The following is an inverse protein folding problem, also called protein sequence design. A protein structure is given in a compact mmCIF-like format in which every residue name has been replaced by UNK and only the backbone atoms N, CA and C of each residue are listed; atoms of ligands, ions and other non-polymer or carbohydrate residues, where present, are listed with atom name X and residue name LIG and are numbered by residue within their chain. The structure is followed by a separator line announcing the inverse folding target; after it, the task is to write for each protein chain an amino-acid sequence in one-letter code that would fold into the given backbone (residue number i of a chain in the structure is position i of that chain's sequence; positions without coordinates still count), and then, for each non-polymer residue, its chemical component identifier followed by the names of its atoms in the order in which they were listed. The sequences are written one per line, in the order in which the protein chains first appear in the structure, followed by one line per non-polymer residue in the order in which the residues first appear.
data_IF_366324283268
#
_entry.id   IF_366324283268
#
_cell.length_a   1.000
_cell.length_b   1.000
_cell.length_c   1.000
_cell.angle_alpha   90.00
_cell.angle_beta   90.00
_cell.angle_gamma   90.00
#
_symmetry.space_group_name_H-M   'P 1'
#
loop_
_entity.id
_entity.type
_entity.pdbx_description
1 polymer ?
#
# COMPACT_ATOMS: atom_id res chain seq x y z
N UNK A 1 -2.11 24.15 -0.95
CA UNK A 1 -3.16 24.47 -2.56
C UNK A 1 -2.25 25.52 -3.18
N UNK A 2 -1.49 24.67 -4.27
CA UNK A 2 -0.66 26.10 -4.84
C UNK A 2 -1.09 26.41 -6.30
N UNK A 3 -2.65 26.09 -6.80
CA UNK A 3 -2.93 26.72 -7.61
C UNK A 3 -2.81 27.77 -8.30
N UNK A 4 -2.34 28.39 -9.21
CA UNK A 4 -2.36 30.15 -8.92
C UNK A 4 -2.61 30.87 -10.47
N UNK A 5 -3.34 31.97 -10.82
CA UNK A 5 -2.94 32.41 -11.91
C UNK A 5 -1.92 32.94 -12.41
N UNK A 6 -0.65 32.69 -13.41
CA UNK A 6 0.59 33.18 -13.94
C UNK A 6 -0.35 34.46 -14.53
N UNK A 7 0.64 35.66 -13.80
CA UNK A 7 0.23 36.85 -14.38
C UNK A 7 1.07 37.38 -15.69
N UNK A 8 1.80 36.84 -16.55
CA UNK A 8 2.74 36.85 -17.70
C UNK A 8 1.36 36.39 -18.51
N UNK A 9 1.19 35.14 -18.23
CA UNK A 9 0.23 34.58 -19.53
C UNK A 9 -0.98 34.23 -19.26
N UNK A 10 -1.83 34.55 -18.25
CA UNK A 10 -3.04 34.59 -17.86
C UNK A 10 -3.35 32.83 -18.08
N UNK A 11 -2.90 31.79 -17.85
CA UNK A 11 -2.88 30.58 -17.75
C UNK A 11 -2.93 30.44 -16.26
N UNK A 12 -3.45 28.97 -16.10
CA UNK A 12 -3.16 28.58 -14.45
C UNK A 12 -2.09 27.71 -14.11
N UNK A 13 -0.89 27.88 -13.24
CA UNK A 13 -0.03 27.13 -12.79
C UNK A 13 -0.73 26.25 -11.36
N UNK A 14 0.36 25.60 -11.15
CA UNK A 14 0.33 24.85 -10.24
C UNK A 14 1.57 24.45 -9.55
N UNK A 15 1.87 24.89 -8.06
CA UNK A 15 3.14 24.51 -7.28
C UNK A 15 2.66 23.40 -6.15
N UNK A 16 3.53 22.52 -6.41
CA UNK A 16 3.56 21.38 -5.11
C UNK A 16 4.72 21.12 -4.26
N UNK A 17 4.60 21.24 -3.19
CA UNK A 17 5.90 20.66 -2.36
C UNK A 17 5.52 19.34 -1.38
N UNK A 18 5.77 17.92 -1.82
CA UNK A 18 5.56 16.58 -1.60
C UNK A 18 6.97 16.20 -0.67
N UNK A 19 6.99 15.55 0.50
CA UNK A 19 7.46 15.20 1.17
C UNK A 19 7.66 13.81 0.54
N UNK A 20 9.08 13.19 0.12
CA UNK A 20 9.35 12.18 -0.05
C UNK A 20 9.64 11.27 1.33
N UNK A 21 8.93 9.85 1.50
CA UNK A 21 9.14 8.93 2.07
C UNK A 21 10.76 8.38 2.91
N UNK A 22 11.31 9.67 2.26
CA UNK A 22 12.99 9.27 2.59
C UNK A 22 12.99 10.87 3.92
N UNK A 23 11.80 11.50 3.64
CA UNK A 23 11.82 12.90 4.08
C UNK A 23 12.48 14.06 3.42
N UNK A 24 12.94 13.43 2.08
CA UNK A 24 13.27 14.96 1.32
C UNK A 24 11.99 15.51 0.52
N UNK A 25 12.05 16.89 0.44
CA UNK A 25 11.05 18.01 0.13
C UNK A 25 11.58 18.16 -1.26
N UNK A 26 10.73 17.62 -2.13
CA UNK A 26 10.68 17.29 -3.97
C UNK A 26 9.76 18.86 -4.14
N UNK A 27 10.02 19.59 -4.81
CA UNK A 27 9.12 21.23 -5.16
C UNK A 27 8.95 20.37 -6.79
N UNK A 28 7.99 21.21 -7.23
CA UNK A 28 7.31 20.49 -8.40
C UNK A 28 6.77 22.18 -8.77
N UNK A 29 6.80 22.65 -9.98
CA UNK A 29 5.85 23.57 -10.40
C UNK A 29 5.80 23.30 -11.83
N UNK A 30 4.44 23.38 -12.65
CA UNK A 30 4.08 23.54 -13.73
C UNK A 30 3.14 24.74 -14.09
N UNK A 31 3.28 25.06 -15.49
CA UNK A 31 2.49 26.09 -15.92
C UNK A 31 1.61 25.66 -17.32
N UNK A 32 0.64 26.66 -17.92
CA UNK A 32 0.69 26.21 -18.97
C UNK A 32 -0.82 25.60 -18.80
N UNK A 33 -2.01 25.39 -17.65
CA UNK A 33 -3.11 24.81 -18.10
C UNK A 33 -4.13 25.73 -17.70
N UNK A 34 -5.20 25.38 -19.38
CA UNK A 34 -6.32 26.00 -19.52
C UNK A 34 -7.50 26.43 -18.67
N UNK A 35 -7.31 25.97 -17.42
CA UNK A 35 -8.92 25.44 -16.64
C UNK A 35 -7.95 25.56 -15.11
N UNK A 36 -8.57 25.91 -14.06
CA UNK A 36 -8.00 25.54 -12.60
C UNK A 36 -8.59 24.56 -12.16
N UNK A 37 -9.23 23.38 -13.23
CA UNK A 37 -9.87 22.15 -12.83
C UNK A 37 -8.74 20.47 -13.11
N UNK A 38 -7.98 21.07 -14.35
CA UNK A 38 -6.84 20.77 -15.10
C UNK A 38 -5.98 21.26 -14.27
N UNK A 39 -5.48 21.92 -13.55
CA UNK A 39 -4.17 22.27 -12.62
C UNK A 39 -4.29 21.52 -11.37
N UNK A 40 -5.73 21.34 -10.61
CA UNK A 40 -5.87 20.78 -9.74
C UNK A 40 -6.32 19.33 -10.21
N UNK A 41 -6.38 18.71 -11.16
CA UNK A 41 -6.47 17.34 -11.35
C UNK A 41 -4.79 16.74 -11.72
N UNK A 42 -4.07 17.96 -12.46
CA UNK A 42 -2.47 17.62 -12.39
C UNK A 42 -2.12 17.01 -10.82
N UNK A 43 -2.24 18.08 -9.76
CA UNK A 43 -2.23 18.43 -8.51
C UNK A 43 -2.56 16.92 -8.28
N UNK A 44 -3.09 16.32 -8.31
CA UNK A 44 -3.99 15.33 -7.30
C UNK A 44 -2.81 13.99 -8.01
N UNK A 45 -3.07 14.10 -9.41
CA UNK A 45 -2.46 12.63 -10.17
C UNK A 45 -0.83 12.38 -9.89
N UNK A 46 -0.13 13.81 -9.45
CA UNK A 46 1.13 13.94 -9.26
C UNK A 46 1.38 13.63 -8.22
N UNK A 47 0.39 14.08 -6.66
CA UNK A 47 0.41 13.44 -5.30
C UNK A 47 0.41 12.04 -5.16
N UNK A 48 -0.72 11.60 -6.29
CA UNK A 48 -1.13 9.95 -6.16
C UNK A 48 0.04 9.15 -6.83
N UNK A 49 1.23 10.02 -7.63
CA UNK A 49 2.40 9.15 -8.25
C UNK A 49 3.57 9.21 -7.36
N UNK A 50 3.76 10.60 -6.90
CA UNK A 50 4.64 10.72 -5.77
C UNK A 50 4.77 10.13 -4.34
N UNK A 51 3.38 9.55 -4.29
CA UNK A 51 3.43 8.86 -2.75
C UNK A 51 3.09 7.52 -3.52
N UNK A 52 3.02 6.81 -4.93
CA UNK A 52 2.39 6.49 -5.80
C UNK A 52 3.31 4.67 -5.49
N UNK A 53 3.94 4.46 -4.21
CA UNK A 53 4.58 3.29 -3.29
C UNK A 53 3.65 3.09 -2.41
N UNK A 54 2.98 4.23 -1.91
CA UNK A 54 1.99 4.13 -0.61
C UNK A 54 0.53 4.10 -1.00
N UNK A 55 -0.13 4.30 -2.53
CA UNK A 55 -1.30 4.39 -2.81
C UNK A 55 -1.90 3.34 -4.08
N UNK A 56 -0.68 2.08 -3.69
CA UNK A 56 -1.06 0.93 -4.38
C UNK A 56 -1.99 0.31 -3.45
N UNK A 57 -2.56 -0.43 -3.94
CA UNK A 57 -3.47 -1.51 -3.28
C UNK A 57 -2.48 -2.88 -2.36
N UNK A 58 -3.27 -3.16 -1.48
CA UNK A 58 -2.36 -4.20 -0.81
C UNK A 58 -2.12 -5.76 -1.08
N UNK A 59 -2.74 -5.90 -2.16
CA UNK A 59 -2.95 -6.92 -3.55
C UNK A 59 -1.82 -6.87 -4.47
N UNK A 60 -1.17 -5.73 -5.28
CA UNK A 60 -0.66 -5.32 -5.81
C UNK A 60 0.76 -5.51 -4.93
N UNK A 61 1.30 -4.80 -3.90
CA UNK A 61 1.94 -5.01 -3.08
C UNK A 61 2.51 -5.91 -2.58
N UNK A 62 1.81 -7.13 -2.01
CA UNK A 62 2.20 -8.60 -2.23
C UNK A 62 2.78 -9.23 -3.06
N UNK A 63 1.95 -8.87 -4.63
CA UNK A 63 3.05 -9.21 -6.23
C UNK A 63 4.61 -9.37 -5.86
N UNK A 64 4.61 -7.37 -5.91
CA UNK A 64 5.89 -6.65 -5.49
C UNK A 64 7.41 -7.31 -4.48
N UNK A 65 6.48 -7.91 -3.32
CA UNK A 65 7.08 -8.82 -1.95
C UNK A 65 7.14 -9.91 -2.43
N UNK A 66 6.40 -10.79 -3.43
CA UNK A 66 6.47 -11.90 -3.22
C UNK A 66 7.68 -12.45 -4.56
N UNK A 67 7.43 -11.62 -5.25
CA UNK A 67 8.53 -11.60 -6.69
C UNK A 67 9.76 -11.27 -5.75
N UNK A 68 10.35 -10.12 -5.07
CA UNK A 68 11.65 -9.93 -4.38
C UNK A 68 11.87 -11.09 -3.47
N UNK A 69 11.26 -11.62 -2.93
CA UNK A 69 11.42 -12.88 -2.26
C UNK A 69 11.96 -14.21 -3.05
N UNK A 70 11.39 -14.18 -4.08
CA UNK A 70 11.85 -15.32 -5.43
C UNK A 70 13.46 -15.67 -5.29
N UNK A 71 14.26 -14.10 -5.31
CA UNK A 71 15.60 -13.68 -5.71
C UNK A 71 16.15 -14.36 -4.62
N UNK A 72 15.41 -14.61 -2.99
CA UNK A 72 16.14 -14.77 -1.95
C UNK A 72 16.29 -15.89 -1.39
N UNK A 73 14.68 -16.47 -1.55
CA UNK A 73 14.50 -17.60 -1.19
C UNK A 73 14.51 -18.92 -1.67
N UNK A 74 14.57 -20.10 -1.07
CA UNK A 74 14.69 -21.13 -1.98
C UNK A 74 12.94 -21.24 -2.84
N UNK A 75 12.94 -21.82 -3.73
CA UNK A 75 11.28 -21.72 -4.28
C UNK A 75 10.27 -22.55 -3.49
N UNK A 76 10.76 -23.55 -2.83
CA UNK A 76 9.77 -24.07 -1.93
C UNK A 76 9.12 -23.08 -0.60
N UNK A 77 9.95 -22.66 -0.25
CA UNK A 77 10.15 -22.16 0.53
C UNK A 77 8.90 -20.54 0.33
N UNK A 78 8.78 -20.35 -0.64
CA UNK A 78 8.37 -19.02 -1.57
C UNK A 78 7.08 -19.80 -2.00
N UNK A 79 6.98 -20.46 -2.58
CA UNK A 79 5.14 -21.46 -2.57
C UNK A 79 4.70 -21.10 -1.32
N UNK A 80 5.40 -21.81 0.23
CA UNK A 80 4.56 -22.10 0.99
C UNK A 80 4.08 -20.90 1.91
N UNK A 81 5.01 -19.93 1.64
CA UNK A 81 4.84 -18.21 2.58
C UNK A 81 3.43 -17.63 1.26
N UNK A 82 3.58 -18.09 -0.04
CA UNK A 82 2.43 -17.41 -1.15
C UNK A 82 1.06 -17.84 -1.03
N UNK A 83 1.36 -19.28 -0.59
CA UNK A 83 -0.36 -20.05 -0.58
C UNK A 83 -0.74 -19.79 0.66
N UNK A 84 0.15 -19.32 1.87
CA UNK A 84 -0.07 -19.21 3.30
C UNK A 84 -1.34 -17.35 3.20
N UNK A 85 -0.02 -16.97 2.46
CA UNK A 85 -0.76 -15.22 2.11
C UNK A 85 -1.78 -15.03 1.38
N UNK A 86 -1.62 -16.13 0.17
CA UNK A 86 -3.44 -16.05 -0.54
C UNK A 86 -4.27 -16.52 -0.26
N UNK A 87 -4.26 -17.37 0.74
CA UNK A 87 -5.22 -17.77 1.37
C UNK A 87 -5.80 -17.21 2.75
N UNK A 88 -5.44 -16.57 3.20
CA UNK A 88 -5.37 -16.11 4.57
C UNK A 88 -5.44 -14.14 4.64
N UNK A 89 -4.06 -14.02 4.14
CA UNK A 89 -3.86 -12.62 3.98
C UNK A 89 -5.18 -11.60 2.83
N UNK A 90 -4.38 -12.29 1.51
CA UNK A 90 -5.53 -11.27 0.60
C UNK A 90 -6.62 -11.72 0.76
N UNK A 91 -7.47 -12.30 0.55
CA UNK A 91 -8.41 -12.40 0.41
C UNK A 91 -9.20 -10.69 2.00
N UNK A 92 -8.63 -10.43 2.69
CA UNK A 92 -8.94 -9.67 3.49
C UNK A 92 -8.36 -7.92 3.03
N UNK A 93 -7.05 -7.83 3.08
CA UNK A 93 -6.62 -6.92 2.37
C UNK A 93 -6.25 -6.39 1.23
N UNK A 94 -6.78 -7.09 0.34
CA UNK A 94 -6.17 -6.78 -1.48
C UNK A 94 -6.63 -5.77 -1.70
N UNK A 95 -7.71 -5.30 -1.63
CA UNK A 95 -8.73 -4.07 -1.94
C UNK A 95 -8.03 -2.82 -1.21
N UNK A 96 -7.83 -2.95 -0.29
CA UNK A 96 -7.22 -1.55 1.14
C UNK A 96 -5.94 -1.15 0.18
N UNK A 97 -6.24 0.15 -0.03
CA UNK A 97 -4.61 1.07 -0.67
C UNK A 97 -3.81 0.71 1.20
N UNK A 98 -2.12 0.52 0.80
CA UNK A 98 -1.05 0.51 1.33
C UNK A 98 -1.32 1.54 2.56
N UNK A 99 -1.49 2.66 2.73
CA UNK A 99 -1.12 3.63 3.08
C UNK A 99 -2.98 4.25 4.20
N UNK A 100 -3.57 3.24 3.40
CA UNK A 100 -4.88 3.52 4.33
C UNK A 100 -5.42 2.03 5.21
N UNK A 101 -4.39 0.94 5.45
CA UNK A 101 -4.79 0.02 6.50
C UNK A 101 -4.21 0.60 7.88
N UNK A 102 -5.24 0.40 8.85
CA UNK A 102 -5.35 0.73 10.18
C UNK A 102 -5.15 -0.06 11.05
N UNK A 103 -4.29 -0.25 12.13
CA UNK A 103 -4.21 -1.22 13.26
C UNK A 103 -5.89 -1.89 13.05
N UNK A 104 -6.74 -0.92 13.66
CA UNK A 104 -8.37 -1.88 13.55
C UNK A 104 -8.35 -2.98 12.49
N UNK A 105 -8.39 -2.79 11.18
CA UNK A 105 -8.65 -3.58 10.19
C UNK A 105 -7.44 -4.84 10.26
N UNK A 106 -6.35 -4.92 11.08
CA UNK A 106 -5.50 -5.94 11.64
C UNK A 106 -5.77 -6.82 12.44
N UNK A 107 -6.92 -5.53 13.94
CA UNK A 107 -7.17 -6.20 14.50
C UNK A 107 -8.84 -7.08 14.37
N UNK A 108 -9.73 -6.14 13.50
CA UNK A 108 -10.79 -7.20 12.89
C UNK A 108 -10.16 -8.44 12.34
N UNK A 109 -9.38 -8.55 11.35
CA UNK A 109 -8.90 -9.86 10.76
C UNK A 109 -8.63 -10.88 11.63
N UNK A 110 -7.76 -10.25 12.79
CA UNK A 110 -6.92 -11.30 13.71
C UNK A 110 -8.31 -11.89 13.98
N UNK A 111 -9.22 -11.13 14.80
CA UNK A 111 -10.39 -11.73 15.43
C UNK A 111 -11.34 -12.43 14.10
N UNK A 112 -11.22 -12.53 12.93
CA UNK A 112 -11.90 -12.90 12.46
C UNK A 112 -11.05 -14.79 12.36
N UNK A 113 -10.26 -15.03 11.88
CA UNK A 113 -9.13 -15.72 12.67
C UNK A 113 -9.26 -16.60 13.45
N UNK A 114 -9.63 -15.97 14.60
CA UNK A 114 -9.67 -16.63 16.18
C UNK A 114 -11.25 -16.95 16.12
N UNK A 115 -12.39 -16.29 15.76
CA UNK A 115 -13.80 -16.75 15.64
C UNK A 115 -14.08 -17.75 14.75
N UNK A 116 -12.78 -18.29 13.64
CA UNK A 116 -13.49 -19.47 12.94
C UNK A 116 -13.43 -21.00 13.27
N UNK A 117 -14.73 -21.61 13.27
CA UNK A 117 -15.01 -22.60 13.34
C UNK A 117 -14.83 -23.81 12.11
N UNK A 118 -14.35 -25.22 12.63
CA UNK A 118 -14.39 -25.83 10.87
C UNK A 118 -15.85 -26.50 11.25
N UNK A 119 -16.14 -27.75 10.41
CA UNK A 119 -17.22 -28.34 10.86
C UNK A 119 -17.59 -28.95 11.85
N UNK A 120 -16.39 -29.19 12.49
CA UNK A 120 -16.15 -29.60 14.18
C UNK A 120 -16.42 -29.01 15.34
N UNK A 121 -16.79 -27.81 14.95
CA UNK A 121 -16.14 -26.63 15.70
C UNK A 121 -15.02 -26.71 16.17
N UNK A 122 -13.89 -26.98 15.85
CA UNK A 122 -12.87 -26.69 15.86
C UNK A 122 -12.02 -25.34 15.77
N UNK A 123 -11.35 -24.63 16.48
CA UNK A 123 -10.46 -23.24 15.74
C UNK A 123 -9.04 -23.82 15.36
N UNK A 124 -8.70 -22.51 14.62
CA UNK A 124 -7.67 -23.01 14.66
C UNK A 124 -6.29 -22.99 15.56
N UNK A 125 -5.31 -24.06 15.40
CA UNK A 125 -4.63 -24.34 15.97
C UNK A 125 -3.32 -22.99 16.31
N UNK A 126 -3.07 -22.56 17.82
CA UNK A 126 -2.81 -21.28 17.94
C UNK A 126 -0.63 -21.11 17.17
N UNK A 127 -0.23 -22.07 17.11
CA UNK A 127 1.22 -22.35 16.08
C UNK A 127 0.79 -21.73 14.70
N UNK A 128 -0.89 -22.64 14.18
CA UNK A 128 -1.08 -22.25 13.26
C UNK A 128 -1.40 -20.45 12.51
N UNK A 129 -2.32 -20.03 13.84
CA UNK A 129 -2.52 -18.85 13.85
C UNK A 129 -1.34 -17.45 13.89
N UNK A 130 -0.31 -18.32 14.63
CA UNK A 130 1.45 -17.18 14.75
C UNK A 130 2.00 -17.80 13.41
N UNK A 131 2.03 -18.33 12.49
CA UNK A 131 2.25 -18.39 11.44
C UNK A 131 1.81 -17.23 10.41
N UNK A 132 0.27 -17.56 10.26
CA UNK A 132 -0.22 -16.18 9.49
C UNK A 132 0.11 -15.29 9.84
N UNK A 133 0.11 -14.75 11.03
CA UNK A 133 0.30 -13.55 11.60
C UNK A 133 1.89 -13.05 11.29
N UNK A 134 3.06 -13.83 11.48
CA UNK A 134 4.38 -13.81 10.94
C UNK A 134 4.76 -13.13 9.53
N UNK A 135 3.21 -14.06 9.02
CA UNK A 135 3.35 -13.61 7.12
C UNK A 135 3.36 -12.26 7.28
N UNK A 136 1.70 -11.87 8.03
CA UNK A 136 1.02 -10.40 7.86
C UNK A 136 2.64 -9.76 8.17
N UNK A 137 3.20 -9.75 9.58
CA UNK A 137 4.30 -8.86 9.96
C UNK A 137 5.16 -8.81 8.66
N UNK A 138 5.84 -10.04 8.79
CA UNK A 138 7.24 -9.69 7.70
C UNK A 138 6.57 -8.93 6.58
N UNK A 139 5.77 -9.00 5.73
CA UNK A 139 4.71 -8.11 4.76
C UNK A 139 4.76 -6.38 5.06
N UNK A 140 4.67 -6.31 6.13
CA UNK A 140 4.79 -4.94 6.86
C UNK A 140 5.78 -4.00 7.13
N UNK A 141 6.74 -5.05 7.41
CA UNK A 141 8.67 -4.26 7.97
C UNK A 141 9.52 -4.38 6.77
N UNK A 142 8.71 -5.48 5.89
CA UNK A 142 9.01 -5.21 4.67
C UNK A 142 8.56 -4.17 3.82
N UNK A 143 7.49 -3.54 3.88
CA UNK A 143 6.88 -2.59 3.64
C UNK A 143 8.06 -0.92 3.97
N UNK A 144 7.78 -1.15 5.47
CA UNK A 144 8.69 -0.23 6.24
C UNK A 144 10.24 -0.04 5.92
N UNK A 145 10.81 -0.70 5.59
CA UNK A 145 12.05 -0.94 5.30
C UNK A 145 12.42 -0.39 3.99
N UNK A 146 11.43 -0.92 3.10
CA UNK A 146 11.83 -0.64 1.49
C UNK A 146 10.91 0.75 0.88
N UNK A 147 10.08 1.06 1.47
CA UNK A 147 9.02 1.69 0.78
C UNK A 147 8.15 3.19 2.15
#
# INVERSE_FOLDING_TARGET
MSVTKDGDTGRWMSQIRVTDWTGKTIHKKKRGFTTKKEALQWERDFISQSTGSLGMTFGDFISLYVKDMEHRLKPSTVASKKWLIDLKVTPFFKKIPLNEIKPTHVRQWQNSLTSYRDENGKPYAQTYLKCINNQLTAIFNYAVKYY
#
